data_IF_602000948472
#
_entry.id   IF_602000948472
#
_cell.length_a   1.000
_cell.length_b   1.000
_cell.length_c   1.000
_cell.angle_alpha   90.00
_cell.angle_beta   90.00
_cell.angle_gamma   90.00
#
_symmetry.space_group_name_H-M   'P 1'
#
loop_
_entity.id
_entity.type
_entity.pdbx_description
1 polymer ?
#
# COMPACT_ATOMS: atom_id res chain seq x y z
N UNK A 1 -44.01 2.55 6.25
CA UNK A 1 -43.35 1.70 5.00
C UNK A 1 -42.49 3.63 5.11
N UNK A 2 -41.84 3.12 4.34
CA UNK A 2 -40.43 4.48 4.17
C UNK A 2 -39.30 4.40 4.77
N UNK A 3 -38.63 2.81 4.48
CA UNK A 3 -36.99 3.20 5.14
C UNK A 3 -36.18 2.30 3.75
N UNK A 4 -36.00 2.97 3.24
CA UNK A 4 -35.04 2.71 2.05
C UNK A 4 -33.99 3.23 2.39
N UNK A 5 -32.96 2.30 2.99
CA UNK A 5 -31.60 2.42 3.75
C UNK A 5 -30.41 3.03 2.94
N UNK A 6 -29.95 4.44 3.77
CA UNK A 6 -28.49 4.75 2.95
C UNK A 6 -27.68 3.69 3.05
N UNK A 7 -27.78 3.15 2.22
CA UNK A 7 -26.22 2.20 1.59
C UNK A 7 -25.30 3.12 1.64
N UNK A 8 -24.00 2.81 2.57
CA UNK A 8 -23.10 3.11 2.25
C UNK A 8 -22.51 3.47 1.19
N UNK A 9 -22.10 4.07 0.55
CA UNK A 9 -21.76 4.79 -0.80
C UNK A 9 -20.17 5.17 -1.05
N UNK A 10 -19.69 4.64 0.41
CA UNK A 10 -18.27 4.67 0.11
C UNK A 10 -17.09 4.14 -0.90
N UNK A 11 -17.64 3.02 -1.64
CA UNK A 11 -17.27 2.12 -2.23
C UNK A 11 -17.39 2.37 -3.69
N UNK A 12 -18.46 3.18 -3.87
CA UNK A 12 -19.06 3.94 -5.17
C UNK A 12 -18.85 5.26 -5.64
N UNK A 13 -18.19 5.74 -4.44
CA UNK A 13 -17.28 7.35 -4.69
C UNK A 13 -15.90 6.70 -5.23
N UNK A 14 -15.28 5.81 -5.65
CA UNK A 14 -14.27 5.87 -6.31
C UNK A 14 -14.50 6.20 -7.78
N UNK A 15 -13.42 7.45 -8.11
CA UNK A 15 -13.50 8.37 -9.44
C UNK A 15 -12.83 7.17 -10.34
N UNK A 16 -14.16 7.25 -11.74
CA UNK A 16 -14.10 6.19 -12.22
C UNK A 16 -15.34 5.49 -12.92
N UNK A 17 -16.62 5.45 -12.56
CA UNK A 17 -17.96 5.03 -13.24
C UNK A 17 -18.61 5.56 -13.03
N UNK A 18 -19.50 6.50 -13.13
CA UNK A 18 -20.74 6.82 -13.11
C UNK A 18 -21.64 6.38 -14.45
N UNK A 19 -22.29 5.80 -14.83
CA UNK A 19 -23.02 5.21 -15.80
C UNK A 19 -24.18 6.15 -15.60
N UNK A 20 -23.81 7.31 -16.61
CA UNK A 20 -25.30 7.99 -16.80
C UNK A 20 -26.02 7.22 -17.92
N UNK A 21 -27.28 7.02 -17.13
CA UNK A 21 -28.52 6.74 -17.47
C UNK A 21 -29.06 7.36 -18.18
N UNK A 22 -28.87 8.03 -19.30
CA UNK A 22 -30.00 9.39 -19.62
C UNK A 22 -30.45 8.60 -21.15
N UNK A 23 -31.64 8.72 -21.46
CA UNK A 23 -32.44 8.59 -22.63
C UNK A 23 -32.20 9.67 -23.12
N UNK A 24 -31.53 10.03 -24.41
CA UNK A 24 -31.49 10.89 -25.20
C UNK A 24 -31.51 10.44 -26.92
N UNK A 25 -32.94 10.04 -27.27
CA UNK A 25 -32.90 9.55 -28.33
C UNK A 25 -32.75 10.29 -29.35
N UNK A 26 -31.74 11.27 -29.45
CA UNK A 26 -31.13 11.83 -30.57
C UNK A 26 -29.68 11.14 -31.05
N UNK A 27 -30.15 10.75 -32.60
CA UNK A 27 -29.08 10.25 -33.79
C UNK A 27 -27.82 10.66 -34.18
N UNK A 28 -27.28 10.69 -33.15
CA UNK A 28 -25.79 11.13 -33.09
C UNK A 28 -24.89 9.58 -33.58
N UNK A 29 -24.34 9.58 -35.07
CA UNK A 29 -23.50 8.77 -34.91
C UNK A 29 -22.00 8.68 -34.07
N UNK A 30 -22.18 8.91 -33.03
CA UNK A 30 -20.95 8.73 -32.59
C UNK A 30 -20.12 7.29 -32.85
N UNK A 31 -19.39 6.97 -33.53
CA UNK A 31 -18.29 6.02 -34.00
C UNK A 31 -18.04 5.45 -32.54
N UNK A 32 -18.36 4.50 -32.29
CA UNK A 32 -17.91 3.34 -31.08
C UNK A 32 -17.18 2.88 -31.09
N UNK A 33 -16.03 3.15 -30.41
CA UNK A 33 -14.53 2.82 -30.16
C UNK A 33 -14.48 1.47 -30.78
N UNK A 34 -15.62 0.96 -30.12
CA UNK A 34 -15.97 -1.05 -30.21
C UNK A 34 -16.01 -1.33 -31.50
N UNK A 35 -16.33 -0.21 -32.41
CA UNK A 35 -16.54 -0.97 -33.57
C UNK A 35 -15.51 -0.34 -34.86
N UNK A 36 -14.26 -0.05 -34.36
CA UNK A 36 -13.29 0.50 -35.26
C UNK A 36 -12.63 -1.23 -35.53
N UNK A 37 -12.11 -0.85 -36.99
CA UNK A 37 -11.41 -2.01 -37.47
C UNK A 37 -9.69 -2.50 -36.23
N UNK A 38 -9.61 -3.61 -36.19
CA UNK A 38 -8.56 -4.55 -35.18
C UNK A 38 -7.51 -3.31 -35.06
N UNK A 39 -6.87 -3.26 -36.58
CA UNK A 39 -5.64 -2.83 -36.98
C UNK A 39 -5.78 -1.64 -35.92
N UNK A 40 -6.60 -0.56 -36.30
CA UNK A 40 -6.90 0.76 -35.54
C UNK A 40 -6.96 0.33 -34.23
N UNK A 41 -7.74 -0.69 -33.53
CA UNK A 41 -7.47 -0.10 -32.12
C UNK A 41 -6.52 -1.37 -31.63
N UNK A 42 -5.57 -1.64 -32.52
CA UNK A 42 -4.34 -2.44 -31.85
C UNK A 42 -2.83 -1.18 -31.50
N UNK A 43 -3.18 0.11 -31.99
CA UNK A 43 -2.36 0.95 -32.44
C UNK A 43 -3.14 2.19 -31.20
N UNK A 44 -4.59 1.54 -30.78
CA UNK A 44 -5.04 2.85 -29.42
C UNK A 44 -4.92 2.30 -28.44
N UNK A 45 -4.63 1.01 -28.37
CA UNK A 45 -4.41 -0.26 -27.00
C UNK A 45 -2.60 0.22 -27.10
N UNK A 46 -2.17 -0.10 -27.70
CA UNK A 46 -0.45 -0.18 -28.06
C UNK A 46 0.18 1.49 -27.14
N UNK A 47 -0.73 1.94 -27.20
CA UNK A 47 -0.55 3.76 -26.41
C UNK A 47 -1.22 3.96 -25.45
N UNK A 48 -2.04 2.43 -24.58
CA UNK A 48 -2.61 2.75 -23.41
C UNK A 48 -1.55 2.71 -22.27
N UNK A 49 -1.65 3.18 -21.03
CA UNK A 49 -1.08 2.75 -20.41
C UNK A 49 -1.24 1.38 -19.25
N UNK A 50 -0.87 0.61 -18.42
CA UNK A 50 -1.19 -0.91 -17.76
C UNK A 50 -2.62 -0.32 -17.14
N UNK A 51 -2.97 0.43 -16.49
CA UNK A 51 -4.46 0.49 -15.70
C UNK A 51 -5.39 0.98 -16.96
N UNK A 52 -5.15 1.96 -17.66
CA UNK A 52 -6.08 2.00 -18.64
C UNK A 52 -6.20 0.61 -19.39
N UNK A 53 -5.49 -0.32 -19.96
CA UNK A 53 -5.37 -1.50 -20.72
C UNK A 53 -6.66 -2.19 -19.62
N UNK A 54 -6.29 -2.33 -18.61
CA UNK A 54 -6.78 -3.45 -17.54
C UNK A 54 -8.13 -3.07 -17.55
N UNK A 55 -8.54 -1.59 -17.05
CA UNK A 55 -10.08 -1.36 -17.49
C UNK A 55 -10.42 -1.30 -18.81
N UNK A 56 -10.10 -1.04 -20.35
CA UNK A 56 -10.47 -1.35 -21.47
C UNK A 56 -10.98 -2.48 -21.29
N UNK A 57 -9.86 -3.26 -20.87
CA UNK A 57 -10.23 -4.64 -21.45
C UNK A 57 -11.69 -5.39 -20.86
N UNK A 58 -12.23 -4.92 -19.80
CA UNK A 58 -13.41 -4.70 -18.87
C UNK A 58 -14.73 -4.72 -19.13
N UNK A 59 -14.55 -3.63 -20.49
CA UNK A 59 -15.49 -3.10 -21.06
C UNK A 59 -16.24 -3.34 -22.05
N UNK A 60 -15.84 -4.16 -23.01
CA UNK A 60 -16.36 -4.89 -24.00
C UNK A 60 -15.75 -5.92 -24.66
N UNK A 61 -16.44 -6.93 -24.81
CA UNK A 61 -16.12 -8.55 -25.42
C UNK A 61 -14.86 -8.09 -26.96
N UNK A 62 -14.89 -6.80 -27.27
CA UNK A 62 -14.04 -6.60 -28.32
C UNK A 62 -12.55 -6.34 -28.15
N UNK A 63 -12.97 -5.10 -27.49
CA UNK A 63 -11.07 -4.85 -26.64
C UNK A 63 -10.78 -6.17 -25.85
N UNK A 64 -11.77 -7.33 -25.28
CA UNK A 64 -10.75 -8.31 -24.73
C UNK A 64 -10.08 -8.84 -26.04
N UNK A 65 -11.15 -9.46 -26.97
CA UNK A 65 -10.75 -10.26 -28.33
C UNK A 65 -9.32 -9.63 -29.13
N UNK A 66 -9.56 -8.31 -29.77
CA UNK A 66 -8.40 -7.69 -30.02
C UNK A 66 -6.93 -7.93 -29.07
N UNK A 67 -7.23 -7.59 -27.19
CA UNK A 67 -6.21 -7.75 -26.81
C UNK A 67 -5.68 -9.11 -26.88
N UNK A 68 -6.81 -10.18 -26.29
CA UNK A 68 -6.21 -11.60 -26.44
C UNK A 68 -5.71 -12.19 -27.41
N UNK A 69 -5.60 -11.89 -28.79
CA UNK A 69 -5.54 -12.14 -30.36
C UNK A 69 -3.87 -11.59 -30.46
N UNK A 70 -3.67 -10.26 -30.05
CA UNK A 70 -2.39 -9.83 -30.89
C UNK A 70 -1.69 -9.23 -28.98
N UNK A 71 -1.79 -10.26 -27.77
CA UNK A 71 -1.05 -9.70 -27.30
C UNK A 71 0.53 -9.67 -26.88
N UNK A 72 1.06 -10.06 -28.05
CA UNK A 72 2.51 -9.95 -27.77
C UNK A 72 3.05 -8.91 -28.56
N UNK A 73 1.90 -8.08 -29.35
CA UNK A 73 2.60 -6.39 -29.90
C UNK A 73 1.98 -5.88 -28.79
N UNK A 74 0.55 -5.85 -28.11
CA UNK A 74 -0.03 -4.85 -27.56
C UNK A 74 0.88 -4.43 -26.26
N UNK A 75 1.31 -5.81 -25.03
CA UNK A 75 1.86 -5.54 -24.06
C UNK A 75 3.37 -4.69 -24.36
N UNK A 76 4.13 -5.01 -24.77
CA UNK A 76 5.00 -4.64 -24.99
C UNK A 76 5.41 -2.79 -25.26
N UNK A 77 4.23 -2.91 -26.26
CA UNK A 77 4.25 -1.59 -26.05
C UNK A 77 3.33 -0.89 -24.84
N UNK A 78 2.37 -1.41 -24.30
CA UNK A 78 1.53 -0.71 -22.96
C UNK A 78 2.84 -0.49 -21.76
N UNK A 79 3.72 -1.42 -21.91
CA UNK A 79 4.85 -1.69 -20.78
C UNK A 79 5.66 -0.60 -20.88
N UNK A 80 6.05 -0.08 -22.23
CA UNK A 80 7.07 0.64 -22.54
C UNK A 80 6.08 2.31 -22.54
N UNK A 81 4.97 2.17 -22.44
CA UNK A 81 4.39 3.77 -22.45
C UNK A 81 4.17 3.78 -20.85
N UNK A 82 3.79 2.56 -20.27
CA UNK A 82 3.81 2.43 -18.62
C UNK A 82 5.18 2.71 -17.87
N UNK A 83 6.29 2.62 -18.67
CA UNK A 83 7.71 2.79 -17.61
C UNK A 83 8.43 3.11 -18.82
N UNK A 84 8.61 4.14 -19.38
CA UNK A 84 9.59 4.90 -19.95
C UNK A 84 10.94 4.71 -20.08
N UNK A 85 11.82 3.85 -20.39
CA UNK A 85 13.29 4.24 -19.61
C UNK A 85 13.49 3.32 -19.11
N UNK A 86 12.57 2.45 -18.54
CA UNK A 86 12.93 1.38 -17.02
C UNK A 86 13.35 0.25 -18.19
N UNK A 87 14.75 -0.38 -18.29
CA UNK A 87 15.36 -1.37 -19.08
C UNK A 87 15.18 -2.45 -18.21
N UNK A 88 15.81 -2.40 -17.11
CA UNK A 88 15.86 -4.05 -16.49
C UNK A 88 14.23 -4.33 -16.28
N UNK A 89 13.08 -3.70 -16.17
CA UNK A 89 11.83 -3.78 -15.79
C UNK A 89 11.29 -4.29 -17.10
N UNK A 90 11.63 -4.10 -18.36
CA UNK A 90 11.55 -4.03 -19.87
C UNK A 90 12.13 -5.40 -20.59
N UNK A 91 12.88 -6.06 -19.69
CA UNK A 91 13.66 -7.43 -20.28
C UNK A 91 12.12 -8.58 -20.87
N UNK A 92 13.20 -9.40 -21.76
CA UNK A 92 11.41 -9.90 -22.62
C UNK A 92 11.62 -10.98 -21.45
N UNK A 93 10.34 -11.89 -21.91
CA UNK A 93 9.97 -12.86 -21.05
C UNK A 93 11.14 -14.19 -21.59
N UNK A 94 11.50 -14.74 -20.10
CA UNK A 94 12.35 -15.96 -20.65
C UNK A 94 11.51 -17.02 -20.63
N UNK A 95 10.63 -16.92 -20.55
CA UNK A 95 9.15 -17.92 -20.54
C UNK A 95 9.05 -18.51 -22.29
N UNK A 96 8.84 -19.13 -22.64
CA UNK A 96 8.59 -19.75 -24.08
C UNK A 96 7.04 -18.99 -24.28
N UNK A 97 6.43 -19.04 -23.72
CA UNK A 97 4.82 -18.44 -23.51
C UNK A 97 5.00 -16.92 -24.07
N UNK A 98 6.14 -16.28 -24.51
CA UNK A 98 6.23 -14.56 -24.95
C UNK A 98 5.46 -13.82 -23.66
N UNK A 99 5.07 -12.60 -24.18
CA UNK A 99 4.57 -11.76 -23.41
C UNK A 99 2.91 -11.73 -23.53
N UNK A 100 2.58 -12.10 -22.30
CA UNK A 100 1.13 -12.40 -21.43
C UNK A 100 0.89 -11.40 -20.69
N UNK A 101 -0.16 -11.19 -20.27
CA UNK A 101 -1.23 -10.30 -19.26
C UNK A 101 -0.47 -10.36 -17.97
N UNK A 102 -0.07 -11.92 -17.73
CA UNK A 102 0.56 -12.11 -16.35
C UNK A 102 1.75 -11.43 -16.04
N UNK A 103 2.85 -11.35 -17.13
CA UNK A 103 4.02 -10.78 -17.54
C UNK A 103 3.88 -9.10 -17.16
N UNK A 104 3.02 -8.62 -17.77
CA UNK A 104 2.52 -7.05 -17.79
C UNK A 104 1.92 -7.28 -16.18
N UNK A 105 0.95 -7.84 -15.72
CA UNK A 105 0.73 -7.31 -14.18
C UNK A 105 1.88 -7.49 -13.15
N UNK A 106 2.62 -8.60 -13.18
CA UNK A 106 4.30 -8.82 -12.88
C UNK A 106 5.05 -7.53 -12.79
N UNK A 107 4.65 -6.93 -13.57
CA UNK A 107 5.88 -5.19 -13.89
C UNK A 107 5.05 -4.80 -12.83
N UNK A 108 4.17 -4.12 -11.81
CA UNK A 108 3.48 -3.47 -11.16
C UNK A 108 4.13 -3.69 -10.00
N UNK A 109 4.10 -4.48 -9.59
CA UNK A 109 5.59 -5.33 -8.42
C UNK A 109 6.40 -5.20 -8.07
N UNK A 110 7.21 -5.12 -9.65
CA UNK A 110 8.33 -5.27 -10.00
C UNK A 110 8.81 -3.41 -9.71
N UNK A 111 8.19 -2.91 -10.74
CA UNK A 111 8.87 -1.15 -10.74
C UNK A 111 8.24 -0.71 -8.86
N UNK A 112 7.02 -1.47 -8.07
CA UNK A 112 7.23 -0.85 -6.95
C UNK A 112 8.55 -1.19 -5.95
N UNK A 113 8.92 -2.50 -6.32
CA UNK A 113 10.31 -3.01 -5.86
C UNK A 113 11.56 -1.77 -6.35
N UNK A 114 11.77 -1.27 -7.28
CA UNK A 114 12.64 -0.59 -7.90
C UNK A 114 12.50 0.91 -6.86
N UNK A 115 11.56 1.23 -6.81
CA UNK A 115 11.20 2.59 -5.86
C UNK A 115 11.56 2.14 -4.66
N UNK A 116 10.89 1.49 -4.41
CA UNK A 116 11.54 0.98 -2.94
C UNK A 116 12.76 0.89 -2.42
N UNK A 117 13.26 -0.04 -3.40
CA UNK A 117 15.07 -0.14 -2.98
C UNK A 117 15.99 1.38 -3.50
N UNK A 118 15.46 1.69 -4.65
CA UNK A 118 16.19 2.99 -5.11
C UNK A 118 15.91 4.04 -4.24
N UNK A 119 14.62 4.58 -3.61
CA UNK A 119 14.27 5.68 -2.27
C UNK A 119 14.62 5.28 -1.24
N UNK A 120 14.87 3.56 -0.63
CA UNK A 120 15.10 3.70 0.59
C UNK A 120 16.61 3.59 0.92
N UNK A 121 16.79 3.89 2.43
CA UNK A 121 18.00 5.08 2.46
C UNK A 121 18.77 4.03 3.89
N UNK A 122 19.82 2.86 3.02
CA UNK A 122 20.66 2.00 3.85
C UNK A 122 21.84 2.47 4.52
N UNK A 123 21.67 2.44 5.72
CA UNK A 123 23.01 2.68 6.01
C UNK A 123 23.95 1.40 5.91
N UNK A 124 25.24 1.65 5.73
CA UNK A 124 26.21 0.36 5.31
C UNK A 124 27.48 0.55 6.92
N UNK A 125 27.60 -0.41 7.37
CA UNK A 125 28.25 -0.77 8.41
C UNK A 125 29.54 -0.53 8.01
N UNK A 126 30.17 -0.36 6.78
CA UNK A 126 31.58 0.36 6.90
C UNK A 126 31.49 1.87 6.30
N UNK A 127 30.18 2.52 6.54
CA UNK A 127 30.75 3.81 6.68
C UNK A 127 29.08 4.42 7.39
N UNK A 128 29.35 4.27 8.95
CA UNK A 128 27.85 4.42 9.77
C UNK A 128 27.51 6.15 9.74
N UNK A 129 29.01 6.64 8.61
CA UNK A 129 28.52 8.48 8.66
C UNK A 129 28.46 8.66 7.27
N UNK A 130 28.53 7.36 5.88
CA UNK A 130 28.44 8.26 4.59
C UNK A 130 27.42 8.23 4.53
N UNK A 131 26.76 8.80 3.22
CA UNK A 131 25.81 9.20 2.45
C UNK A 131 25.34 7.72 2.20
N UNK A 132 23.51 7.86 3.04
CA UNK A 132 22.71 6.50 2.68
C UNK A 132 21.57 6.75 1.53
N UNK A 133 22.54 5.79 0.78
CA UNK A 133 22.28 5.42 -1.11
C UNK A 133 21.83 4.15 -0.55
N UNK A 134 20.24 4.26 -1.69
CA UNK A 134 19.24 3.43 -2.26
C UNK A 134 20.03 2.68 -3.10
N UNK A 135 19.49 1.36 -4.06
CA UNK A 135 20.34 0.73 -4.97
C UNK A 135 19.42 1.15 -6.24
N UNK A 136 19.82 1.85 -7.15
CA UNK A 136 19.17 3.07 -8.91
C UNK A 136 18.83 1.45 -9.48
N UNK A 137 17.46 1.67 -9.59
CA UNK A 137 16.35 0.97 -10.70
C UNK A 137 17.03 0.12 -11.77
N UNK A 138 17.96 0.84 -12.26
CA UNK A 138 18.43 0.34 -13.10
C UNK A 138 19.97 -0.66 -13.26
N UNK A 139 20.51 -0.32 -12.05
CA UNK A 139 21.74 -1.22 -11.68
C UNK A 139 21.29 -2.59 -11.42
N UNK A 140 21.59 -3.27 -12.46
CA UNK A 140 21.81 -5.12 -12.24
C UNK A 140 22.07 -5.96 -11.26
N UNK A 141 23.20 -5.23 -10.00
CA UNK A 141 23.25 -5.86 -9.05
C UNK A 141 22.17 -6.05 -7.97
N UNK A 142 20.98 -5.10 -8.21
CA UNK A 142 19.82 -5.06 -7.28
C UNK A 142 18.61 -5.69 -8.09
N UNK A 143 19.07 -6.30 -8.94
CA UNK A 143 17.94 -7.29 -9.47
C UNK A 143 17.41 -8.48 -8.47
N UNK A 144 18.26 -9.18 -7.87
CA UNK A 144 17.53 -10.38 -7.04
C UNK A 144 16.92 -9.85 -6.01
N UNK A 145 17.64 -8.74 -4.97
CA UNK A 145 16.78 -7.84 -3.81
C UNK A 145 15.54 -7.26 -4.22
N UNK A 146 15.33 -6.68 -5.44
CA UNK A 146 14.45 -6.12 -6.32
C UNK A 146 13.22 -7.65 -6.30
N UNK A 147 13.74 -8.22 -7.16
CA UNK A 147 12.96 -9.87 -7.31
C UNK A 147 12.22 -10.33 -5.80
N UNK A 148 13.05 -10.06 -4.53
CA UNK A 148 12.45 -10.41 -3.17
C UNK A 148 11.44 -9.32 -2.97
N UNK A 149 12.08 -8.55 -2.91
CA UNK A 149 11.29 -7.16 -2.49
C UNK A 149 9.53 -7.31 -3.52
N UNK A 150 9.57 -7.62 -4.74
CA UNK A 150 8.52 -7.58 -5.42
C UNK A 150 7.76 -8.99 -4.86
N UNK A 151 8.42 -10.31 -4.65
CA UNK A 151 7.69 -11.17 -4.45
C UNK A 151 6.60 -10.75 -3.02
N UNK A 152 7.76 -9.67 -1.60
CA UNK A 152 6.98 -9.30 -0.70
C UNK A 152 5.40 -8.26 -0.87
N UNK A 153 5.73 -7.58 -2.06
CA UNK A 153 4.12 -6.83 -2.68
C UNK A 153 3.54 -7.74 -3.26
N UNK A 154 3.72 -8.96 -3.88
CA UNK A 154 2.82 -9.76 -4.30
C UNK A 154 1.69 -10.66 -2.97
N UNK A 155 2.48 -10.56 -1.89
CA UNK A 155 2.42 -11.32 -1.07
C UNK A 155 1.02 -10.48 -0.09
N UNK A 156 1.31 -9.17 -0.09
CA UNK A 156 0.76 -7.70 0.23
C UNK A 156 -0.33 -7.56 -0.64
N UNK A 157 -0.44 -7.95 -1.59
CA UNK A 157 -1.42 -7.83 -2.97
C UNK A 157 -2.67 -9.10 -2.22
N UNK A 158 -2.07 -9.92 -2.12
CA UNK A 158 -2.89 -11.12 -1.48
C UNK A 158 -3.94 -11.10 -0.51
N UNK A 159 -3.06 -10.71 0.63
CA UNK A 159 -3.45 -10.43 1.88
C UNK A 159 -4.52 -8.99 1.99
N UNK A 160 -4.07 -8.60 1.23
CA UNK A 160 -5.35 -6.73 0.69
C UNK A 160 -6.80 -7.47 -0.05
N UNK A 161 -6.43 -8.65 -1.23
CA UNK A 161 -7.82 -9.04 -1.44
C UNK A 161 -8.42 -9.75 -0.91
N UNK A 162 -8.22 -10.42 0.44
CA UNK A 162 -8.99 -10.80 1.17
C UNK A 162 -10.02 -10.05 1.94
N UNK A 163 -9.12 -8.71 2.26
CA UNK A 163 -10.09 -8.21 2.59
C UNK A 163 -11.33 -7.45 1.49
N UNK A 164 -10.40 -6.99 0.44
CA UNK A 164 -11.64 -7.12 -0.71
C UNK A 164 -12.47 -7.69 -0.51
N UNK A 165 -12.48 -8.51 -0.88
CA UNK A 165 -13.74 -10.05 -1.04
C UNK A 165 -14.47 -10.50 0.38
N UNK A 166 -13.81 -10.56 1.42
CA UNK A 166 -15.04 -9.72 2.65
C UNK A 166 -15.62 -8.85 2.77
N UNK A 167 -15.09 -7.58 2.26
CA UNK A 167 -15.59 -6.12 2.62
C UNK A 167 -16.36 -5.95 1.33
N UNK A 168 -16.67 -6.88 0.02
CA UNK A 168 -17.56 -6.78 -0.68
C UNK A 168 -18.87 -7.40 -0.65
N UNK A 169 -18.68 -8.33 0.58
CA UNK A 169 -20.01 -9.38 0.94
C UNK A 169 -20.78 -8.88 1.80
N UNK A 170 -22.32 -9.19 1.31
CA UNK A 170 -23.41 -8.62 2.08
C UNK A 170 -23.31 -8.49 4.04
N UNK A 171 -23.74 -7.46 4.37
CA UNK A 171 -23.68 -8.07 5.85
C UNK A 171 -24.46 -9.17 6.52
N UNK A 172 -25.40 -9.80 5.90
CA UNK A 172 -26.15 -10.78 5.97
C UNK A 172 -25.69 -12.37 5.41
N UNK A 173 -25.02 -12.23 4.60
CA UNK A 173 -23.83 -13.39 4.04
C UNK A 173 -22.60 -13.10 5.22
N UNK A 174 -21.91 -12.41 5.18
CA UNK A 174 -21.17 -12.01 6.72
C UNK A 174 -21.67 -12.54 8.02
N UNK A 175 -22.62 -12.04 8.29
CA UNK A 175 -23.67 -13.14 9.13
C UNK A 175 -23.94 -14.73 9.21
N UNK A 176 -23.94 -15.27 8.45
CA UNK A 176 -24.58 -16.38 7.66
C UNK A 176 -23.10 -17.83 7.91
N UNK A 177 -22.15 -16.62 7.92
CA UNK A 177 -20.66 -17.18 7.92
C UNK A 177 -20.50 -17.26 9.34
N UNK A 178 -21.07 -17.00 10.08
CA UNK A 178 -20.89 -16.37 11.55
C UNK A 178 -21.23 -17.36 12.19
N UNK A 179 -21.27 -18.51 13.20
CA UNK A 179 -21.68 -18.96 13.83
C UNK A 179 -22.36 -18.49 15.25
N UNK A 180 -22.61 -17.22 14.93
CA UNK A 180 -23.92 -16.34 15.86
C UNK A 180 -24.81 -16.20 15.95
N UNK A 181 -25.90 -16.75 16.46
CA UNK A 181 -27.47 -16.82 15.73
C UNK A 181 -27.81 -15.21 15.31
N UNK A 182 -27.79 -15.12 14.14
CA UNK A 182 -28.33 -13.97 13.55
C UNK A 182 -29.73 -13.55 14.24
N UNK A 183 -30.75 -13.96 15.10
CA UNK A 183 -31.87 -13.09 14.86
C UNK A 183 -31.80 -12.30 16.28
N UNK A 184 -30.77 -12.45 16.75
CA UNK A 184 -30.45 -10.64 18.01
C UNK A 184 -30.35 -9.60 17.29
N UNK A 185 -29.41 -10.13 16.07
CA UNK A 185 -28.73 -8.44 15.93
C UNK A 185 -29.93 -7.95 14.76
N UNK A 186 -30.75 -8.28 14.26
CA UNK A 186 -31.68 -7.35 13.59
C UNK A 186 -32.89 -6.51 14.49
N UNK A 187 -32.81 -6.70 15.87
CA UNK A 187 -33.43 -5.62 16.47
C UNK A 187 -32.26 -4.35 16.82
N UNK A 188 -30.78 -4.23 17.27
CA UNK A 188 -30.34 -3.20 17.15
C UNK A 188 -29.91 -2.61 15.76
N UNK A 189 -30.13 -1.78 15.17
CA UNK A 189 -29.79 -1.15 14.10
C UNK A 189 -28.55 -0.38 14.27
N UNK A 190 -28.11 0.65 15.44
CA UNK A 190 -26.57 0.50 15.64
C UNK A 190 -25.53 -0.03 16.49
N UNK A 191 -25.81 -1.44 16.91
CA UNK A 191 -25.28 -2.33 17.73
C UNK A 191 -24.99 -3.52 16.21
N UNK A 192 -26.17 -3.13 15.08
CA UNK A 192 -25.46 -4.40 13.60
C UNK A 192 -24.62 -4.00 13.28
N UNK A 193 -24.34 -2.39 13.36
CA UNK A 193 -23.16 -1.80 12.02
C UNK A 193 -22.03 -2.46 12.54
N UNK A 194 -21.45 -1.89 13.71
CA UNK A 194 -20.44 -2.22 14.51
C UNK A 194 -19.94 -3.44 14.47
N UNK A 195 -21.02 -4.69 14.87
CA UNK A 195 -20.60 -5.96 15.09
C UNK A 195 -20.70 -6.47 13.90
N UNK A 196 -20.88 -6.03 12.67
CA UNK A 196 -20.48 -6.55 11.10
C UNK A 196 -19.42 -5.88 10.59
N UNK A 197 -19.13 -5.19 11.16
CA UNK A 197 -17.19 -4.65 10.70
C UNK A 197 -16.68 -5.57 11.74
N UNK A 198 -17.08 -5.43 12.83
CA UNK A 198 -16.19 -6.86 13.87
C UNK A 198 -15.84 -8.15 13.10
N UNK A 199 -17.20 -8.76 12.85
CA UNK A 199 -17.19 -10.35 11.78
C UNK A 199 -16.57 -9.87 10.68
N UNK A 200 -16.63 -8.98 10.08
CA UNK A 200 -15.71 -8.96 8.66
C UNK A 200 -14.26 -8.65 9.53
N UNK A 201 -13.77 -8.48 10.02
CA UNK A 201 -12.51 -8.24 10.67
C UNK A 201 -12.10 -9.67 11.34
N UNK A 202 -13.13 -10.49 11.82
CA UNK A 202 -12.41 -11.42 12.28
C UNK A 202 -12.39 -12.52 11.05
N UNK A 203 -13.29 -12.33 10.25
CA UNK A 203 -13.36 -13.19 8.79
C UNK A 203 -12.05 -13.43 7.92
N UNK A 204 -11.83 -11.69 7.96
CA UNK A 204 -10.39 -11.46 7.43
C UNK A 204 -9.20 -11.84 8.15
N UNK A 205 -9.13 -11.89 9.65
CA UNK A 205 -8.16 -12.46 10.08
C UNK A 205 -7.68 -13.85 9.82
N UNK A 206 -8.88 -14.08 10.16
CA UNK A 206 -9.15 -16.11 9.82
C UNK A 206 -7.91 -16.42 8.50
N UNK A 207 -8.75 -15.80 7.20
CA UNK A 207 -8.73 -16.37 5.99
C UNK A 207 -7.54 -15.76 5.29
N UNK A 208 -6.68 -14.81 6.41
CA UNK A 208 -5.11 -14.26 6.37
C UNK A 208 -3.96 -14.99 6.99
N UNK A 209 -4.49 -15.62 7.98
CA UNK A 209 -4.10 -16.63 8.92
C UNK A 209 -3.88 -18.26 8.08
N UNK A 210 -4.60 -18.40 7.72
CA UNK A 210 -5.22 -19.62 6.19
C UNK A 210 -3.74 -19.80 5.28
N UNK A 211 -4.03 -18.16 4.94
CA UNK A 211 -3.55 -17.88 3.38
C UNK A 211 -1.64 -17.68 4.13
N UNK A 212 -1.48 -17.34 5.20
CA UNK A 212 0.33 -17.41 5.87
C UNK A 212 0.66 -19.07 5.89
N UNK A 213 -0.51 -19.58 6.31
CA UNK A 213 -0.19 -21.41 6.43
C UNK A 213 0.07 -21.72 4.92
N UNK A 214 -0.28 -21.53 3.96
CA UNK A 214 -0.22 -21.47 2.83
C UNK A 214 1.50 -21.33 2.20
N UNK A 215 1.75 -20.03 2.10
CA UNK A 215 2.87 -19.03 1.47
C UNK A 215 4.35 -20.21 2.25
N UNK A 216 5.52 -19.88 1.42
CA UNK A 216 6.26 -20.60 1.96
C UNK A 216 7.65 -20.11 2.82
N UNK A 217 8.35 -20.40 3.14
CA UNK A 217 9.27 -19.97 4.58
C UNK A 217 10.13 -18.39 3.53
N UNK A 218 10.32 -18.87 2.55
CA UNK A 218 10.90 -17.79 1.13
C UNK A 218 10.07 -16.54 1.01
N UNK A 219 9.01 -16.78 1.03
CA UNK A 219 8.05 -16.15 0.79
C UNK A 219 7.32 -15.27 2.09
N UNK A 220 7.68 -15.74 2.67
CA UNK A 220 7.32 -15.03 4.50
C UNK A 220 8.87 -13.88 5.25
N UNK A 221 10.13 -14.44 4.55
CA UNK A 221 10.88 -13.66 4.32
C UNK A 221 11.05 -12.28 3.75
N UNK A 222 10.40 -12.38 2.38
CA UNK A 222 10.55 -11.82 1.38
C UNK A 222 9.42 -10.33 1.62
N UNK A 223 8.46 -10.82 2.06
CA UNK A 223 7.19 -10.00 2.54
C UNK A 223 7.87 -9.34 3.78
N UNK A 224 8.38 -10.15 4.93
CA UNK A 224 9.00 -9.24 5.70
C UNK A 224 10.32 -7.85 5.64
N UNK A 225 10.92 -8.01 4.26
CA UNK A 225 12.25 -7.56 3.80
C UNK A 225 10.94 -6.22 3.00
N UNK A 226 10.04 -6.50 2.56
CA UNK A 226 9.47 -5.53 1.96
C UNK A 226 8.98 -4.50 2.91
N UNK A 227 8.24 -5.30 3.92
CA UNK A 227 7.64 -4.32 4.83
C UNK A 227 8.63 -3.57 5.60
N UNK A 228 9.66 -4.55 6.04
CA UNK A 228 10.79 -3.23 6.58
C UNK A 228 11.27 -2.12 5.97
N UNK A 229 11.53 -2.30 4.42
CA UNK A 229 12.28 -1.04 3.21
C UNK A 229 10.36 -0.35 3.62
N UNK A 230 9.27 -0.50 3.42
CA UNK A 230 8.37 0.13 3.27
C UNK A 230 7.89 0.66 4.49
N UNK A 231 8.01 0.48 5.67
CA UNK A 231 8.25 1.14 6.70
C UNK A 231 9.06 2.57 7.38
N UNK A 232 9.96 2.67 6.23
CA UNK A 232 10.87 3.79 5.82
C UNK A 232 10.29 5.05 4.91
N UNK A 233 9.17 4.56 4.37
CA UNK A 233 8.23 5.53 3.60
C UNK A 233 7.54 6.25 4.44
N UNK A 234 7.37 5.90 5.41
CA UNK A 234 6.54 6.76 6.71
C UNK A 234 7.59 7.87 7.64
N UNK A 235 7.03 9.22 7.35
CA UNK A 235 7.84 10.12 8.31
C UNK A 235 7.11 10.71 9.25
N UNK A 236 7.76 10.75 10.40
CA UNK A 236 7.21 12.00 11.11
C UNK A 236 8.10 13.39 10.70
N UNK A 237 7.59 14.26 10.13
CA UNK A 237 8.02 15.59 9.97
C UNK A 237 8.35 16.32 11.34
N UNK A 238 9.61 17.09 11.80
CA UNK A 238 10.04 17.76 12.65
C UNK A 238 8.39 18.83 11.99
N UNK A 239 7.84 19.33 13.64
CA UNK A 239 7.10 20.50 13.08
C UNK A 239 7.79 21.72 12.59
N UNK A 240 8.05 22.65 11.60
CA UNK A 240 8.87 23.07 10.93
C UNK A 240 8.79 24.35 11.57
N UNK A 241 9.65 24.33 12.81
CA UNK A 241 10.07 26.10 13.93
C UNK A 241 10.79 27.21 12.96
N UNK A 242 11.72 25.98 11.54
CA UNK A 242 12.66 26.86 10.93
C UNK A 242 12.15 27.39 9.72
N UNK A 243 11.06 27.20 9.11
CA UNK A 243 10.06 27.07 7.33
C UNK A 243 9.35 29.10 7.83
N UNK A 244 10.08 29.15 9.16
CA UNK A 244 8.93 30.58 9.27
C UNK A 244 9.88 31.71 8.38
N UNK A 245 9.98 31.89 7.25
CA UNK A 245 10.69 32.95 6.55
C UNK A 245 10.24 32.98 5.12
N UNK A 246 8.75 32.14 4.28
CA UNK A 246 8.73 31.99 3.62
C UNK A 246 7.25 31.77 3.75
N UNK A 247 6.36 32.83 3.63
CA UNK A 247 4.58 33.55 3.91
C UNK A 247 4.05 33.05 2.73
N UNK A 248 4.33 31.52 2.63
CA UNK A 248 3.40 30.33 1.96
C UNK A 248 2.34 29.81 2.76
N UNK A 249 1.34 30.14 2.54
CA UNK A 249 -0.39 29.30 2.98
C UNK A 249 -0.02 27.79 2.74
N UNK A 250 0.39 27.30 3.56
CA UNK A 250 1.00 26.22 3.59
C UNK A 250 -0.39 25.19 4.32
N UNK A 251 -1.03 24.19 3.63
CA UNK A 251 -2.03 23.64 4.91
C UNK A 251 -0.90 22.88 5.63
N UNK A 252 -1.10 23.37 7.00
CA UNK A 252 -0.86 22.35 7.65
C UNK A 252 -0.73 20.99 8.04
N UNK A 253 0.24 19.99 7.93
CA UNK A 253 0.78 19.10 7.60
C UNK A 253 -0.43 18.60 8.76
N UNK A 254 -1.31 17.39 8.69
CA UNK A 254 -2.24 16.67 9.58
C UNK A 254 -0.93 15.93 10.70
N UNK A 255 -1.68 16.32 11.90
CA UNK A 255 -0.50 15.46 13.05
C UNK A 255 -1.61 14.10 12.51
N UNK A 256 -0.20 13.04 13.00
CA UNK A 256 -0.09 11.68 13.17
C UNK A 256 -1.33 11.56 13.89
N UNK A 257 -2.53 10.75 13.46
CA UNK A 257 -3.87 10.46 14.66
C UNK A 257 -4.09 9.26 14.73
N UNK A 258 -2.89 7.98 14.12
CA UNK A 258 -3.23 6.59 14.48
C UNK A 258 -2.56 6.42 15.96
N UNK A 259 -1.38 6.95 16.09
CA UNK A 259 -0.98 5.66 17.63
C UNK A 259 -0.63 6.66 18.02
N UNK A 260 -0.75 7.53 18.96
CA UNK A 260 -0.36 8.68 20.26
C UNK A 260 0.41 8.51 20.45
N UNK A 261 1.84 9.47 20.43
CA UNK A 261 3.25 9.25 21.53
C UNK A 261 4.44 8.75 20.98
N UNK A 262 4.11 7.63 19.83
CA UNK A 262 5.46 7.05 19.31
C UNK A 262 6.37 7.72 18.90
N UNK A 263 6.39 8.87 17.95
CA UNK A 263 6.87 9.96 17.04
C UNK A 263 7.99 9.14 16.19
N UNK A 264 9.05 9.21 16.33
CA UNK A 264 10.26 8.21 15.82
C UNK A 264 9.92 6.94 15.99
N UNK A 265 9.34 6.55 16.37
CA UNK A 265 9.69 4.84 16.79
C UNK A 265 8.24 4.55 15.41
N UNK A 266 7.31 5.86 14.71
CA UNK A 266 6.37 4.99 14.10
C UNK A 266 6.49 3.84 12.85
N UNK A 267 7.84 3.89 12.09
CA UNK A 267 7.95 2.79 11.34
C UNK A 267 8.29 1.92 11.58
N UNK A 268 9.06 1.57 13.36
CA UNK A 268 9.34 0.45 14.23
C UNK A 268 7.81 -0.21 14.75
N UNK A 269 7.07 0.52 14.53
CA UNK A 269 5.49 0.00 15.33
C UNK A 269 4.86 -0.77 13.86
N UNK A 270 4.92 -0.03 12.64
CA UNK A 270 4.60 -0.36 11.37
C UNK A 270 5.12 -2.15 11.39
N UNK A 271 6.33 -2.12 10.72
CA UNK A 271 6.91 -3.28 11.12
C UNK A 271 6.87 -4.28 11.90
N UNK A 272 6.14 -4.13 13.24
CA UNK A 272 5.85 -5.43 14.11
C UNK A 272 4.44 -5.63 14.07
N UNK A 273 3.60 -4.72 13.25
CA UNK A 273 2.16 -4.53 13.29
C UNK A 273 1.27 -4.05 14.13
N UNK A 274 2.65 -3.45 15.65
CA UNK A 274 1.55 -2.23 16.75
C UNK A 274 0.88 -1.13 16.03
N UNK A 275 1.08 -0.69 14.78
CA UNK A 275 0.16 0.56 14.40
C UNK A 275 -0.89 0.37 13.41
N UNK A 276 -1.82 1.32 14.02
CA UNK A 276 -3.03 1.16 12.89
C UNK A 276 -2.90 1.40 11.87
N UNK A 277 -1.96 2.16 10.70
CA UNK A 277 -0.91 1.85 10.09
C UNK A 277 -0.88 0.83 9.16
N UNK A 278 -0.47 -0.41 9.83
CA UNK A 278 -0.15 -1.47 9.54
C UNK A 278 -0.80 -2.39 8.72
N UNK A 279 -2.63 -1.75 9.57
CA UNK A 279 -3.94 -2.70 9.64
C UNK A 279 -4.25 -2.11 8.12
N UNK A 280 -3.91 -0.77 7.76
CA UNK A 280 -4.27 -0.14 6.85
C UNK A 280 -3.54 -0.47 5.65
N UNK A 281 -2.43 -0.47 5.35
CA UNK A 281 -1.44 -1.02 4.50
C UNK A 281 -1.88 -2.56 4.41
N UNK A 282 -2.29 -3.15 5.32
CA UNK A 282 -2.51 -4.90 4.78
C UNK A 282 -4.05 -4.64 4.35
N UNK A 283 -5.19 -3.48 4.87
CA UNK A 283 -6.08 -3.43 3.91
C UNK A 283 -6.61 -3.40 2.31
N UNK A 284 -5.56 -1.65 2.63
CA UNK A 284 -5.75 -1.18 0.87
C UNK A 284 -4.53 -1.75 0.02
N UNK A 285 -3.50 -2.30 0.66
CA UNK A 285 -2.61 -3.56 -0.24
C UNK A 285 -1.57 -2.50 -1.36
N UNK A 286 -0.72 -3.07 -2.43
CA UNK A 286 -0.07 -2.44 -3.09
C UNK A 286 -0.64 -1.10 -4.24
N UNK A 287 -1.70 -1.53 -4.03
CA UNK A 287 -2.16 -0.50 -4.90
C UNK A 287 -2.86 1.00 -4.76
N UNK A 288 -2.58 1.72 -3.43
CA UNK A 288 -2.13 3.18 -2.74
C UNK A 288 -1.17 3.22 -3.24
N UNK A 289 0.05 2.23 -3.07
CA UNK A 289 1.41 2.70 -3.44
C UNK A 289 1.89 2.92 -4.76
N UNK A 290 1.13 2.30 -5.79
CA UNK A 290 1.61 2.17 -7.35
C UNK A 290 0.94 3.55 -7.22
N UNK A 291 -0.64 3.96 -7.08
CA UNK A 291 -1.10 5.33 -7.39
C UNK A 291 -0.68 6.68 -6.97
N UNK A 292 0.03 6.30 -5.69
CA UNK A 292 0.74 8.00 -5.20
C UNK A 292 2.37 7.94 -5.79
N UNK A 293 3.00 6.35 -6.63
CA UNK A 293 4.34 6.27 -6.68
C UNK A 293 4.42 6.36 -8.37
N UNK A 294 3.22 6.03 -8.74
CA UNK A 294 3.64 6.08 -9.91
C UNK A 294 2.35 6.21 -11.54
N UNK A 295 0.94 6.05 -10.89
CA UNK A 295 -0.12 6.12 -11.80
C UNK A 295 -0.13 7.67 -11.77
N UNK A 296 -0.47 8.48 -10.26
CA UNK A 296 -1.26 9.72 -10.41
C UNK A 296 0.14 10.63 -10.81
N UNK A 297 0.01 11.51 -11.28
CA UNK A 297 0.31 12.75 -11.88
C UNK A 297 1.63 13.13 -10.40
N UNK A 298 2.76 13.49 -10.50
CA UNK A 298 3.44 14.29 -9.35
C UNK A 298 3.41 15.34 -9.28
N UNK A 299 3.33 15.92 -10.14
CA UNK A 299 2.93 17.53 -10.60
C UNK A 299 1.77 18.04 -9.81
N UNK A 300 0.81 17.06 -9.70
CA UNK A 300 -0.50 17.60 -9.43
C UNK A 300 -0.67 17.57 -7.42
N UNK A 301 -0.70 18.77 -6.84
CA UNK A 301 -0.48 19.21 -5.39
C UNK A 301 -1.14 17.15 -4.48
N UNK A 302 -2.38 17.24 -5.29
CA UNK A 302 -3.51 16.17 -4.43
C UNK A 302 -3.06 14.99 -4.53
N UNK A 303 -1.81 14.54 -4.81
CA UNK A 303 -1.51 13.41 -5.54
C UNK A 303 -0.28 13.31 -4.46
N UNK A 304 0.14 14.02 -4.34
CA UNK A 304 1.71 14.02 -3.50
C UNK A 304 1.91 13.15 -1.93
N UNK A 305 0.10 13.42 -1.61
CA UNK A 305 0.17 13.10 0.11
C UNK A 305 -1.41 11.71 -0.36
N UNK A 306 -1.16 11.36 -1.36
CA UNK A 306 -2.64 10.48 -1.59
C UNK A 306 -2.41 9.70 -0.33
N UNK A 307 -1.74 8.91 -0.32
CA UNK A 307 -1.51 7.56 0.39
C UNK A 307 -2.23 8.27 2.24
N UNK A 308 -1.64 9.67 2.48
CA UNK A 308 -1.73 10.00 3.91
C UNK A 308 -3.00 10.66 3.61
N UNK A 309 -3.42 10.97 2.67
CA UNK A 309 -4.97 11.69 2.65
C UNK A 309 -6.12 10.60 2.94
N UNK A 310 -5.84 9.40 1.88
CA UNK A 310 -6.43 7.94 2.08
C UNK A 310 -6.57 7.66 3.38
N UNK A 311 -5.03 7.53 4.15
CA UNK A 311 -5.29 7.02 5.72
C UNK A 311 -5.69 7.88 6.52
N UNK A 312 -6.19 8.90 5.94
CA UNK A 312 -6.89 9.65 7.58
C UNK A 312 -8.23 9.70 7.05
N UNK A 313 -8.43 9.59 5.92
CA UNK A 313 -9.75 9.51 5.33
C UNK A 313 -10.41 8.39 5.71
N UNK A 314 -10.17 6.87 5.75
CA UNK A 314 -9.99 5.77 5.95
C UNK A 314 -10.36 6.30 7.37
N UNK A 315 -9.22 6.30 8.23
CA UNK A 315 -9.56 6.91 10.06
C UNK A 315 -10.62 7.43 10.69
N UNK A 316 -11.20 8.20 9.81
CA UNK A 316 -12.48 9.51 10.12
C UNK A 316 -13.37 8.59 9.26
N UNK A 317 -13.81 7.59 8.40
CA UNK A 317 -14.64 7.11 7.50
C UNK A 317 -16.23 7.17 8.59
N UNK A 318 -15.81 6.62 10.00
CA UNK A 318 -16.72 6.07 10.50
C UNK A 318 -17.61 7.42 11.41
N UNK A 319 -17.02 8.87 11.29
CA UNK A 319 -17.03 9.90 12.39
C UNK A 319 -18.06 11.34 11.09
N UNK A 320 -19.32 11.80 11.21
CA UNK A 320 -19.86 12.87 10.48
C UNK A 320 -18.99 13.87 10.50
N UNK A 321 -19.35 13.93 8.81
CA UNK A 321 -18.11 15.38 8.18
C UNK A 321 -18.09 16.65 9.33
N UNK A 322 -18.45 16.54 9.80
CA UNK A 322 -18.98 17.68 10.85
C UNK A 322 -17.49 17.48 11.79
N UNK A 323 -17.78 16.57 12.61
CA UNK A 323 -16.65 16.29 13.50
C UNK A 323 -15.19 16.45 12.75
N UNK A 324 -14.59 15.63 11.58
CA UNK A 324 -13.58 15.74 11.17
C UNK A 324 -13.02 17.37 11.35
N UNK A 325 -13.80 18.08 10.78
CA UNK A 325 -12.98 19.48 11.02
C UNK A 325 -12.41 19.39 12.34
N UNK A 326 -12.96 19.80 13.44
CA UNK A 326 -12.71 19.51 14.42
C UNK A 326 -11.68 19.34 15.08
N UNK A 327 -11.23 18.34 14.56
CA UNK A 327 -10.20 17.26 15.24
C UNK A 327 -8.56 17.85 15.06
N UNK A 328 -8.25 19.34 14.80
CA UNK A 328 -7.12 19.81 14.67
C UNK A 328 -6.12 19.96 16.06
N UNK A 329 -6.43 19.03 17.33
CA UNK A 329 -5.97 19.68 18.19
C UNK A 329 -5.54 18.00 19.56
N UNK A 330 -4.83 18.81 20.54
CA UNK A 330 -4.36 18.27 21.31
C UNK A 330 -5.18 17.54 22.62
N UNK A 331 -6.40 17.36 22.43
CA UNK A 331 -7.34 16.45 22.97
C UNK A 331 -8.23 15.71 22.34
N UNK A 332 -7.68 15.02 20.93
CA UNK A 332 -8.77 14.06 20.48
C UNK A 332 -8.81 13.07 21.19
N UNK A 333 -9.93 12.37 21.60
CA UNK A 333 -10.46 11.07 21.73
C UNK A 333 -10.90 10.85 20.51
N UNK A 334 -10.23 9.44 20.00
CA UNK A 334 -11.03 8.35 19.56
C UNK A 334 -12.28 7.47 20.25
N UNK A 335 -13.30 8.39 18.72
CA UNK A 335 -14.79 8.12 19.14
C UNK A 335 -15.10 6.34 18.96
N UNK A 336 -13.70 5.91 17.97
CA UNK A 336 -14.06 5.05 17.72
C UNK A 336 -12.83 3.81 18.07
N UNK A 337 -12.26 3.91 19.41
CA UNK A 337 -11.04 3.47 19.64
C UNK A 337 -11.12 2.01 19.96
N UNK A 338 -12.06 1.15 20.22
CA UNK A 338 -12.21 -0.30 20.34
C UNK A 338 -12.30 -0.81 19.00
N UNK A 339 -12.66 -0.29 17.90
CA UNK A 339 -12.83 -0.60 16.66
C UNK A 339 -10.92 -0.56 16.38
N UNK A 340 -10.07 0.78 16.44
CA UNK A 340 -9.42 0.39 16.19
C UNK A 340 -7.85 -0.15 16.98
N UNK A 341 -8.31 -0.28 17.66
CA UNK A 341 -7.23 -1.09 18.96
C UNK A 341 -7.76 -2.77 18.19
N UNK A 342 -9.46 -3.69 17.58
CA UNK A 342 -9.25 -4.25 17.23
C UNK A 342 -8.64 -4.63 16.36
N UNK A 343 -8.26 -3.19 15.46
CA UNK A 343 -8.26 -3.48 13.81
C UNK A 343 -6.63 -3.60 13.64
N UNK A 344 -5.82 -3.06 14.53
CA UNK A 344 -4.12 -3.27 15.25
C UNK A 344 -3.96 -4.68 15.48
N UNK A 345 -5.07 -5.08 16.58
CA UNK A 345 -5.07 -6.45 17.26
C UNK A 345 -4.62 -7.60 16.17
N UNK A 346 -5.88 -7.53 15.13
CA UNK A 346 -5.69 -7.90 13.79
C UNK A 346 -4.56 -8.01 12.62
N UNK A 347 -3.83 -6.75 12.84
CA UNK A 347 -2.76 -6.35 11.99
C UNK A 347 -1.42 -7.24 12.32
N UNK A 348 -1.76 -7.02 14.20
CA UNK A 348 -0.22 -7.20 14.68
C UNK A 348 -0.51 -9.18 14.52
N UNK A 349 -1.37 -9.80 14.96
CA UNK A 349 -1.24 -10.65 14.64
C UNK A 349 -0.84 -12.33 13.75
N UNK A 350 -1.08 -10.68 12.67
CA UNK A 350 -1.14 -11.32 11.08
C UNK A 350 0.52 -11.31 10.87
N UNK A 351 1.06 -9.75 11.01
CA UNK A 351 2.26 -9.62 11.16
C UNK A 351 3.22 -10.71 11.87
N UNK A 352 2.81 -10.69 13.11
CA UNK A 352 3.58 -12.04 14.29
C UNK A 352 3.36 -12.99 13.56
N UNK A 353 2.25 -14.18 13.18
CA UNK A 353 1.89 -15.28 12.32
C UNK A 353 2.99 -15.20 11.35
N UNK A 354 3.70 -14.51 10.23
CA UNK A 354 4.40 -14.22 9.42
C UNK A 354 5.70 -14.26 9.82
N UNK A 355 6.05 -13.60 10.97
CA UNK A 355 7.26 -13.30 11.56
C UNK A 355 7.67 -14.94 12.20
N UNK A 356 6.50 -15.67 12.64
CA UNK A 356 6.98 -16.87 13.58
C UNK A 356 7.45 -18.01 12.07
N UNK A 357 6.42 -17.60 10.94
CA UNK A 357 6.62 -18.57 9.87
C UNK A 357 8.65 -18.55 9.25
N UNK A 358 9.31 -17.13 10.05
CA UNK A 358 10.38 -16.86 9.55
C UNK A 358 11.37 -17.44 10.60
N UNK A 359 12.00 -18.34 9.90
CA UNK A 359 13.05 -19.12 11.02
C UNK A 359 14.40 -18.31 11.27
N UNK A 360 14.54 -16.91 10.35
CA UNK A 360 15.38 -15.95 10.75
C UNK A 360 15.01 -14.69 11.40
N UNK A 361 15.73 -14.17 12.37
CA UNK A 361 15.43 -13.03 13.19
C UNK A 361 15.43 -11.67 11.96
N UNK A 362 14.34 -10.77 12.07
CA UNK A 362 14.64 -9.57 11.12
C UNK A 362 15.73 -8.93 11.21
N UNK A 363 16.54 -8.73 12.35
CA UNK A 363 17.62 -8.50 12.26
C UNK A 363 19.08 -8.81 11.44
N UNK A 364 19.06 -10.14 11.18
CA UNK A 364 20.11 -11.69 10.34
C UNK A 364 19.36 -11.16 8.83
N UNK A 365 18.43 -10.94 8.85
CA UNK A 365 17.37 -10.60 7.54
C UNK A 365 18.52 -9.38 7.05
N UNK A 366 18.13 -8.05 8.02
CA UNK A 366 18.44 -6.91 7.58
C UNK A 366 20.62 -7.20 7.23
N UNK A 367 20.82 -7.67 8.03
CA UNK A 367 22.55 -7.74 8.18
C UNK A 367 22.80 -8.58 6.37
N UNK A 368 21.93 -9.70 6.56
CA UNK A 368 22.03 -11.12 5.57
C UNK A 368 22.10 -9.74 3.98
N UNK A 369 21.05 -9.09 3.41
CA UNK A 369 20.87 -8.25 2.25
C UNK A 369 21.90 -7.22 2.32
N UNK A 370 22.46 -6.87 3.75
CA UNK A 370 23.66 -5.50 3.38
C UNK A 370 24.66 -6.15 3.11
N UNK A 371 24.74 -7.67 3.71
CA UNK A 371 26.09 -8.05 3.13
C UNK A 371 25.95 -8.43 1.69
N UNK A 372 24.93 -8.94 1.11
CA UNK A 372 24.73 -9.25 -0.11
C UNK A 372 25.19 -8.20 -1.07
N UNK A 373 24.73 -7.29 -0.74
CA UNK A 373 24.86 -6.39 -1.71
C UNK A 373 26.65 -4.98 -1.55
N UNK A 374 27.07 -5.55 -0.28
CA UNK A 374 28.12 -5.05 -0.08
C UNK A 374 28.84 -5.68 -0.53
N UNK A 375 29.33 -7.48 -0.78
CA UNK A 375 30.28 -8.06 -0.76
C UNK A 375 30.05 -7.62 -2.27
N UNK A 376 28.69 -7.82 -3.39
CA UNK A 376 28.56 -7.71 -4.82
C UNK A 376 29.32 -6.28 -5.09
N UNK A 377 28.85 -5.24 -4.41
CA UNK A 377 29.78 -3.63 -4.04
C UNK A 377 30.81 -3.92 -4.45
N UNK A 378 31.62 -4.01 -3.61
CA UNK A 378 33.09 -4.12 -2.79
C UNK A 378 34.04 -4.99 -4.30
N UNK A 379 33.38 -6.28 -4.20
CA UNK A 379 34.34 -7.15 -5.96
C UNK A 379 34.04 -5.87 -6.80
N UNK A 380 33.07 -5.33 -7.33
CA UNK A 380 32.54 -4.35 -8.24
C UNK A 380 33.57 -3.17 -8.05
N UNK A 381 34.28 -2.49 -6.86
CA UNK A 381 34.67 -1.78 -7.29
C UNK A 381 36.10 -1.55 -6.70
N UNK A 382 36.52 -3.08 -6.55
CA UNK A 382 37.83 -3.68 -6.74
C UNK A 382 38.00 -4.21 -7.81
N UNK A 383 37.62 -4.94 -9.00
CA UNK A 383 37.37 -4.74 -9.86
C UNK A 383 37.67 -3.51 -11.24
N UNK A 384 37.58 -2.24 -10.32
CA UNK A 384 37.57 -0.76 -11.18
C UNK A 384 38.25 0.33 -11.02
N UNK A 385 39.06 -0.29 -9.86
CA UNK A 385 40.30 0.12 -9.27
C UNK A 385 40.26 2.12 -9.23
N UNK A 386 39.83 2.60 -7.67
CA UNK A 386 40.23 3.91 -7.59
C UNK A 386 40.53 5.13 -8.40
N UNK A 387 40.31 5.20 -9.72
CA UNK A 387 40.08 5.98 -10.51
C UNK A 387 38.92 6.28 -11.17
N UNK A 388 38.15 5.76 -11.31
CA UNK A 388 36.82 6.17 -11.46
C UNK A 388 36.02 6.24 -10.25
N UNK A 389 36.47 6.40 -9.39
CA UNK A 389 35.54 6.67 -8.02
C UNK A 389 35.61 8.12 -7.78
N UNK A 390 35.48 8.73 -8.87
CA UNK A 390 35.40 10.38 -8.61
C UNK A 390 34.48 11.42 -9.76
N UNK A 391 34.23 9.84 -11.20
CA UNK A 391 33.14 10.43 -11.95
C UNK A 391 31.80 9.68 -11.73
N UNK A 392 31.66 8.64 -11.51
CA UNK A 392 31.02 7.85 -10.60
C UNK A 392 30.61 8.63 -9.51
N UNK A 393 30.93 8.80 -8.87
CA UNK A 393 30.45 9.74 -7.51
C UNK A 393 28.90 10.41 -8.22
N UNK A 394 27.90 9.99 -7.78
CA UNK A 394 26.86 10.39 -7.23
C UNK A 394 26.23 11.45 -7.41
N UNK A 395 25.37 11.95 -8.45
CA UNK A 395 24.90 13.47 -8.78
C UNK A 395 23.89 12.75 -9.86
N UNK A 396 23.58 11.81 -10.97
CA UNK A 396 22.46 11.46 -11.77
C UNK A 396 21.86 9.74 -11.35
N UNK A 397 22.50 9.00 -10.81
CA UNK A 397 21.88 7.81 -10.54
C UNK A 397 20.90 7.59 -9.84
N UNK A 398 19.75 8.10 -9.15
CA UNK A 398 18.79 8.18 -8.28
C UNK A 398 17.81 7.95 -9.21
N UNK A 399 17.15 6.83 -10.26
CA UNK A 399 16.27 6.80 -11.50
C UNK A 399 14.79 7.45 -10.73
N UNK A 400 15.05 7.33 -9.41
CA UNK A 400 13.67 7.38 -9.02
C UNK A 400 13.15 8.69 -7.98
N UNK A 401 13.97 9.73 -8.07
CA UNK A 401 14.40 11.00 -7.27
C UNK A 401 12.94 11.97 -7.71
N UNK A 402 12.04 11.70 -8.56
CA UNK A 402 10.90 12.68 -8.91
C UNK A 402 9.59 11.79 -8.11
N UNK A 403 10.11 10.36 -7.79
CA UNK A 403 8.91 9.81 -7.03
C UNK A 403 8.17 10.09 -6.02
N UNK A 404 6.96 10.69 -5.58
CA UNK A 404 6.76 11.35 -4.19
C UNK A 404 6.62 9.86 -3.37
N UNK A 405 7.82 9.35 -2.94
CA UNK A 405 8.08 8.32 -1.95
C UNK A 405 7.81 8.27 -0.69
N UNK A 406 7.55 9.58 0.29
CA UNK A 406 7.77 9.76 1.78
C UNK A 406 6.19 9.64 2.15
N UNK A 407 5.80 9.41 2.64
CA UNK A 407 4.14 9.57 3.95
C UNK A 407 4.64 10.39 4.46
N UNK A 408 4.17 11.69 4.61
CA UNK A 408 4.81 12.22 5.80
C UNK A 408 3.82 13.05 6.94
N UNK A 409 3.81 12.91 8.04
CA UNK A 409 2.76 13.25 8.78
C UNK A 409 3.47 14.51 10.10
N UNK A 410 3.05 15.26 10.47
CA UNK A 410 3.49 16.43 11.38
C UNK A 410 3.35 15.24 12.70
N UNK A 411 4.96 15.42 14.10
CA UNK A 411 4.52 15.41 15.07
C UNK A 411 3.64 15.71 15.97
N UNK A 412 2.82 15.09 16.77
CA UNK A 412 1.95 15.22 17.92
C UNK A 412 3.36 16.61 18.84
N UNK A 413 3.06 17.83 18.89
CA UNK A 413 4.02 18.63 19.38
C UNK A 413 3.37 18.27 21.05
N UNK A 414 3.98 17.85 22.42
CA UNK A 414 2.77 17.52 23.56
C UNK A 414 2.80 19.25 24.18
N UNK A 415 1.64 19.06 24.76
CA UNK A 415 1.45 20.67 25.37
C UNK A 415 2.38 20.89 26.14
N UNK A 416 2.82 22.00 25.98
CA UNK A 416 4.03 22.41 26.63
C UNK A 416 3.51 22.67 28.18
N UNK A 417 3.71 21.57 29.37
CA UNK A 417 3.19 21.68 30.13
C UNK A 417 2.64 20.30 31.13
N UNK A 418 2.36 19.41 29.96
CA UNK A 418 1.84 17.95 30.52
C UNK A 418 3.12 17.21 30.62
N UNK A 419 3.69 17.01 31.75
CA UNK A 419 4.79 15.46 32.17
C UNK A 419 4.12 14.72 31.53
N UNK A 420 4.22 13.83 31.08
CA UNK A 420 3.95 12.58 30.07
C UNK A 420 4.47 11.51 31.26
N UNK A 421 2.68 11.40 31.67
CA UNK A 421 2.68 9.94 32.89
C UNK A 421 2.33 9.02 31.80
N UNK A 422 3.26 8.01 31.25
CA UNK A 422 3.67 7.16 30.80
C UNK A 422 2.61 6.01 30.94
N UNK A 423 1.24 6.16 30.39
CA UNK A 423 0.36 5.10 31.24
C UNK A 423 0.84 3.89 30.45
N UNK A 424 1.56 3.32 30.90
CA UNK A 424 1.46 1.84 30.58
C UNK A 424 0.33 1.52 29.69
N UNK A 425 0.24 1.01 28.67
CA UNK A 425 -0.81 0.92 27.85
C UNK A 425 -0.69 -1.16 28.33
N UNK A 426 -1.66 -1.09 29.10
CA UNK A 426 -1.87 -2.71 29.75
C UNK A 426 -0.76 -3.58 28.46
N UNK A 427 -0.49 -4.32 28.55
CA UNK A 427 0.27 -5.40 27.56
C UNK A 427 -0.92 -6.19 27.19
N UNK A 428 -1.15 -6.70 25.58
CA UNK A 428 -2.07 -7.25 24.91
C UNK A 428 -2.38 -8.52 25.73
N UNK A 429 -1.58 -9.51 26.31
CA UNK A 429 -1.71 -10.29 27.22
C UNK A 429 -3.13 -10.46 28.43
N UNK A 430 -2.62 -9.02 28.63
CA UNK A 430 -4.24 -8.58 29.98
C UNK A 430 -5.64 -8.52 29.07
N UNK A 431 -5.40 -7.95 27.93
CA UNK A 431 -6.70 -7.33 26.97
C UNK A 431 -7.49 -8.91 26.79
N UNK A 432 -6.70 -9.62 26.30
CA UNK A 432 -7.23 -11.54 25.76
C UNK A 432 -7.72 -12.44 27.22
N UNK A 433 -7.05 -12.05 28.03
CA UNK A 433 -7.58 -12.69 29.30
C UNK A 433 -8.77 -11.64 30.31
N UNK A 434 -8.89 -10.88 29.58
CA UNK A 434 -10.43 -10.47 30.33
C UNK A 434 -11.46 -10.61 29.09
N UNK A 435 -10.88 -10.66 28.22
CA UNK A 435 -12.24 -10.56 27.19
C UNK A 435 -12.61 -12.65 27.13
N UNK A 436 -11.95 -13.51 27.40
CA UNK A 436 -12.03 -14.62 27.68
C UNK A 436 -12.98 -14.96 28.88
N UNK A 437 -12.75 -14.33 29.89
CA UNK A 437 -12.93 -14.53 31.58
C UNK A 437 -15.04 -14.34 31.79
N UNK A 438 -15.00 -13.55 30.67
CA UNK A 438 -16.31 -13.03 30.52
C UNK A 438 -17.47 -13.48 29.71
N UNK A 439 -17.19 -15.19 29.96
CA UNK A 439 -17.98 -16.08 28.90
C UNK A 439 -17.54 -17.43 29.62
N UNK A 440 -17.33 -17.26 30.88
CA UNK A 440 -18.08 -18.61 31.86
C UNK A 440 -18.42 -17.76 32.71
#
# INVERSE_FOLDING_TARGET
>A
MDAEGKRHRFLDNIPGFKRRTGDHTGGSHLLRLNSLPDDVLILILSQCRIDEVFALRGTCATFRNVFSRYSAHIIPSVAQCTFPGSKLLLEPPIAPSGYNLTWLKERIPQQLAAILVDRHRFIFEEQPMGPRIGIAAEDALGTVFRGRVASGWRILGRLSNISSDIYRLDAKDVLSMSDKKATWLTAHTSRYESETVRLREELVLQRRLQLIETISVHEAEDYIMMFMLLSGAWRVGKSSRQQSTVKSVSKKNPTWPFDFGHGIDAPRMIRKGESWVTWFILHQGPRLFWEQWWSLPPEAPETTDHVRDLAIQAFFSLLPSEDQATHNYTDFSDPHEELHIMQRTCAETVQRAIQEKCSVSTRTLHLHYQSIYDRSRLERLARIGARAAAAAQAESDTTMLAVPFFIVFSAHEPAKGAQAQVHTIPSAHSIQSAFFRRRS
#
